data_IF_177189865107
#
_entry.id   IF_177189865107
#
_cell.length_a   1.000
_cell.length_b   1.000
_cell.length_c   1.000
_cell.angle_alpha   90.00
_cell.angle_beta   90.00
_cell.angle_gamma   90.00
#
_symmetry.space_group_name_H-M   'P 1'
#
loop_
_entity.id
_entity.type
_entity.pdbx_description
1 polymer ?
#
# COMPACT_ATOMS: atom_id res chain seq x y z
N UNK A 1 23.59 17.02 -42.63
CA UNK A 1 22.21 17.40 -42.40
C UNK A 1 21.37 16.69 -41.46
N UNK A 2 21.23 15.42 -41.82
CA UNK A 2 20.35 14.42 -40.97
C UNK A 2 20.76 13.89 -39.40
N UNK A 3 22.08 14.01 -39.24
CA UNK A 3 22.69 14.01 -38.00
C UNK A 3 22.62 14.94 -37.23
N UNK A 4 22.26 16.23 -37.34
CA UNK A 4 22.03 17.98 -36.85
C UNK A 4 20.39 17.35 -36.10
N UNK A 5 19.34 17.22 -37.21
CA UNK A 5 17.59 16.73 -36.62
C UNK A 5 18.20 15.45 -35.87
N UNK A 6 18.53 14.60 -35.56
CA UNK A 6 18.77 13.18 -34.82
C UNK A 6 18.66 13.29 -33.32
N UNK A 7 19.26 14.47 -33.05
CA UNK A 7 19.76 14.63 -31.69
C UNK A 7 18.37 14.86 -30.56
N UNK A 8 18.08 16.08 -31.40
CA UNK A 8 16.51 16.78 -30.71
C UNK A 8 15.11 15.78 -31.04
N UNK A 9 15.26 15.02 -31.95
CA UNK A 9 13.98 13.86 -32.23
C UNK A 9 14.55 12.98 -31.37
N UNK A 10 15.57 12.87 -30.89
CA UNK A 10 16.05 11.61 -29.75
C UNK A 10 15.44 11.74 -28.71
N UNK A 11 15.71 13.19 -28.04
CA UNK A 11 15.54 14.16 -26.96
C UNK A 11 13.55 13.51 -26.96
N UNK A 12 12.98 14.45 -28.10
CA UNK A 12 11.65 14.41 -27.98
C UNK A 12 10.91 12.76 -27.92
N UNK A 13 11.89 12.08 -28.22
CA UNK A 13 11.21 10.32 -28.18
C UNK A 13 11.57 9.86 -26.69
N UNK A 14 12.42 10.47 -26.27
CA UNK A 14 12.70 10.12 -24.78
C UNK A 14 11.74 10.42 -23.68
N UNK A 15 11.52 11.77 -24.17
CA UNK A 15 10.36 12.66 -23.28
C UNK A 15 9.10 12.07 -23.44
N UNK A 16 8.93 12.05 -24.31
CA UNK A 16 7.52 10.87 -24.65
C UNK A 16 7.66 9.35 -24.26
N UNK A 17 8.05 8.98 -24.20
CA UNK A 17 8.63 7.50 -23.34
C UNK A 17 8.52 7.83 -21.73
N UNK A 18 8.93 8.69 -21.49
CA UNK A 18 8.90 9.44 -19.71
C UNK A 18 7.24 9.19 -19.41
N UNK A 19 6.63 9.98 -20.51
CA UNK A 19 5.45 10.50 -19.78
C UNK A 19 4.91 9.12 -20.25
N UNK A 20 4.71 8.35 -21.19
CA UNK A 20 3.96 6.88 -21.28
C UNK A 20 4.06 6.41 -19.95
N UNK A 21 5.45 5.97 -19.83
CA UNK A 21 5.98 5.75 -18.81
C UNK A 21 4.85 5.52 -17.19
N UNK A 22 5.43 7.46 -17.01
CA UNK A 22 4.19 8.30 -16.48
C UNK A 22 2.67 7.48 -16.04
N UNK A 23 2.29 7.73 -17.40
CA UNK A 23 0.76 7.75 -17.58
C UNK A 23 0.72 5.82 -16.72
N UNK A 24 1.35 5.06 -17.51
CA UNK A 24 0.94 3.34 -17.05
C UNK A 24 1.42 3.27 -15.55
N UNK A 25 2.06 4.33 -14.98
CA UNK A 25 2.38 3.84 -13.52
C UNK A 25 1.44 4.76 -12.59
N UNK A 26 1.30 5.90 -13.15
CA UNK A 26 0.17 6.13 -12.61
C UNK A 26 -1.88 5.55 -12.54
N UNK A 27 -1.89 4.95 -13.93
CA UNK A 27 -3.34 4.24 -13.68
C UNK A 27 -3.08 2.34 -12.89
N UNK A 28 -1.87 2.33 -12.90
CA UNK A 28 -1.72 0.88 -12.20
C UNK A 28 -1.53 1.51 -10.55
N UNK A 29 -1.36 2.53 -10.05
CA UNK A 29 -0.85 3.52 -8.72
C UNK A 29 -3.07 3.20 -8.47
N UNK A 30 -3.63 4.21 -9.30
CA UNK A 30 -5.30 4.22 -9.93
C UNK A 30 -6.20 2.94 -9.50
N UNK A 31 -5.32 1.76 -10.08
CA UNK A 31 -6.28 0.15 -9.76
C UNK A 31 -5.43 -0.46 -8.70
N UNK A 32 -4.51 -0.42 -8.44
CA UNK A 32 -4.39 -1.18 -6.96
C UNK A 32 -5.66 -0.04 -5.84
N UNK A 33 -5.30 0.91 -5.52
CA UNK A 33 -6.26 1.88 -4.81
C UNK A 33 -7.20 1.45 -4.88
N UNK A 34 -8.27 1.12 -6.15
CA UNK A 34 -9.74 1.37 -6.21
C UNK A 34 -10.01 -0.62 -5.77
N UNK A 35 -9.09 -1.36 -6.03
CA UNK A 35 -8.81 -2.91 -6.60
C UNK A 35 -9.25 -3.04 -4.22
N UNK A 36 -7.56 -2.55 -3.50
CA UNK A 36 -7.74 -2.83 -2.33
C UNK A 36 -9.23 -2.15 -1.45
N UNK A 37 -9.25 -0.64 -1.96
CA UNK A 37 -10.47 -0.42 -1.57
C UNK A 37 -11.86 -1.03 -1.23
N UNK A 38 -11.99 -1.55 -2.87
CA UNK A 38 -13.52 -2.46 -2.46
C UNK A 38 -13.36 -3.54 -2.12
N UNK A 39 -12.21 -4.51 -2.07
CA UNK A 39 -12.28 -5.79 -1.01
C UNK A 39 -12.47 -4.91 0.34
N UNK A 40 -12.04 -4.40 0.90
CA UNK A 40 -12.12 -3.61 2.48
C UNK A 40 -13.63 -3.21 2.88
N UNK A 41 -14.06 -2.52 1.77
CA UNK A 41 -15.36 -2.09 1.45
C UNK A 41 -16.36 -3.45 1.30
N UNK A 42 -16.15 -4.69 0.66
CA UNK A 42 -16.42 -6.03 0.32
C UNK A 42 -16.84 -6.65 2.04
N UNK A 43 -15.85 -6.36 2.77
CA UNK A 43 -16.06 -7.21 4.64
C UNK A 43 -16.56 -6.85 5.64
N UNK A 44 -17.36 -5.01 4.48
CA UNK A 44 -18.75 -4.43 5.46
C UNK A 44 -18.02 -4.74 6.59
N UNK A 45 -16.71 -3.99 7.52
CA UNK A 45 -16.28 -3.85 8.23
C UNK A 45 -16.58 -2.72 8.93
N UNK A 46 -16.74 -2.08 10.12
CA UNK A 46 -16.92 -0.91 10.82
C UNK A 46 -16.27 -0.84 12.39
N UNK A 47 -15.79 0.29 12.18
CA UNK A 47 -14.78 0.44 13.74
C UNK A 47 -15.86 0.35 14.86
N UNK A 48 -15.22 0.12 15.89
CA UNK A 48 -16.05 0.25 17.44
C UNK A 48 -15.85 1.33 17.92
N UNK A 49 -17.32 1.58 19.21
CA UNK A 49 -17.26 2.61 19.62
C UNK A 49 -16.28 3.00 20.32
N UNK A 50 -14.91 2.42 20.59
CA UNK A 50 -13.62 2.42 21.60
C UNK A 50 -12.31 2.26 20.28
N UNK A 51 -13.01 2.93 19.51
CA UNK A 51 -11.90 2.63 18.53
C UNK A 51 -11.45 4.34 18.48
N UNK A 52 -9.77 4.56 18.05
CA UNK A 52 -9.55 5.98 17.87
C UNK A 52 -10.47 6.79 16.80
N UNK A 53 -11.01 6.38 15.66
CA UNK A 53 -12.13 6.57 14.84
C UNK A 53 -13.13 5.92 15.10
N UNK A 54 -14.28 6.09 15.62
CA UNK A 54 -15.37 5.24 15.92
C UNK A 54 -16.48 5.50 15.04
N UNK A 55 -17.05 4.15 14.71
CA UNK A 55 -18.81 3.98 13.61
C UNK A 55 -18.13 4.29 12.79
N UNK A 56 -16.95 4.04 12.06
CA UNK A 56 -16.59 4.33 10.76
C UNK A 56 -16.36 2.81 10.27
N UNK A 57 -16.89 2.85 8.01
CA UNK A 57 -16.12 1.83 7.81
C UNK A 57 -14.93 2.09 7.41
N UNK A 58 -14.52 0.63 7.29
CA UNK A 58 -13.33 0.27 7.25
C UNK A 58 -12.76 -0.18 5.63
N UNK A 59 -12.29 1.50 4.96
CA UNK A 59 -12.29 1.56 3.70
C UNK A 59 -11.22 2.30 3.41
N UNK A 60 -10.05 3.19 4.10
CA UNK A 60 -9.01 3.82 3.86
C UNK A 60 -7.99 3.27 5.08
N UNK A 61 -7.12 4.10 5.00
CA UNK A 61 -5.68 4.36 5.55
C UNK A 61 -6.29 4.33 6.74
N UNK A 62 -6.67 5.76 7.52
CA UNK A 62 -7.01 6.16 8.93
C UNK A 62 -8.02 4.71 9.62
N UNK A 63 -8.84 4.37 8.81
CA UNK A 63 -9.89 3.54 9.49
C UNK A 63 -9.45 2.24 9.64
N UNK A 64 -8.75 1.66 8.44
CA UNK A 64 -8.03 0.29 8.45
C UNK A 64 -6.63 0.14 9.53
N UNK A 65 -5.85 1.14 10.22
CA UNK A 65 -5.05 1.20 11.26
C UNK A 65 -5.94 1.67 11.97
N UNK A 66 -6.81 2.08 12.44
CA UNK A 66 -7.50 2.47 13.35
C UNK A 66 -8.23 1.07 13.82
N UNK A 67 -9.01 0.42 13.21
CA UNK A 67 -9.58 -1.22 13.26
C UNK A 67 -8.24 -2.55 13.78
N UNK A 68 -6.78 -1.96 13.15
CA UNK A 68 -6.09 -2.76 13.43
C UNK A 68 -5.31 -2.80 14.82
N UNK A 69 -5.80 -0.96 15.36
CA UNK A 69 -5.07 -0.89 16.69
C UNK A 69 -5.65 -1.20 17.76
N UNK A 70 -7.14 -1.25 17.41
CA UNK A 70 -8.05 -1.65 18.47
C UNK A 70 -8.37 -3.04 18.44
N UNK A 71 -8.12 -3.72 17.59
CA UNK A 71 -8.30 -5.28 17.54
C UNK A 71 -6.90 -5.71 18.50
N UNK A 72 -5.39 -5.27 17.95
CA UNK A 72 -4.64 -5.25 18.71
C UNK A 72 -4.66 -4.98 20.33
N UNK A 73 -5.12 -3.84 20.49
CA UNK A 73 -5.47 -3.36 22.26
C UNK A 73 -6.82 -4.65 23.30
N UNK A 74 -7.35 -5.21 21.82
CA UNK A 74 -8.14 -5.93 22.97
C UNK A 74 -7.67 -7.55 23.44
N UNK A 75 -6.84 -8.04 21.82
CA UNK A 75 -6.45 -8.87 22.01
C UNK A 75 -5.31 -9.07 23.10
N UNK A 76 -4.48 -7.69 22.82
CA UNK A 76 -3.17 -7.92 24.34
C UNK A 76 -4.02 -8.04 25.79
N UNK A 77 -5.49 -7.46 25.75
CA UNK A 77 -5.80 -7.56 27.36
C UNK A 77 -6.72 -9.15 27.30
N UNK A 78 -7.32 -9.90 26.47
CA UNK A 78 -7.24 -11.37 25.98
C UNK A 78 -6.15 -11.50 27.01
N UNK A 79 -4.70 -11.97 26.36
CA UNK A 79 -3.36 -12.46 26.31
C UNK A 79 -3.02 -12.05 27.33
N UNK A 80 -3.36 -10.76 28.22
CA UNK A 80 -2.64 -10.89 29.65
C UNK A 80 -1.32 -10.19 29.39
N UNK A 81 -1.48 -9.22 27.93
CA UNK A 81 -0.18 -8.84 27.85
C UNK A 81 1.03 -9.73 27.37
N UNK A 82 0.43 -10.72 27.00
CA UNK A 82 1.71 -11.69 26.13
C UNK A 82 0.91 -12.04 24.64
N UNK A 83 2.23 -12.03 23.79
CA UNK A 83 2.19 -12.84 22.56
C UNK A 83 1.62 -13.81 22.23
N UNK A 84 1.55 -14.06 21.23
CA UNK A 84 1.09 -15.39 20.81
C UNK A 84 2.79 -16.29 20.61
N UNK A 85 3.42 -15.77 20.56
CA UNK A 85 4.59 -16.61 20.84
C UNK A 85 4.83 -17.03 22.21
N UNK A 86 4.26 -16.21 23.36
CA UNK A 86 4.91 -16.50 24.96
C UNK A 86 3.69 -17.26 25.55
N UNK A 87 2.49 -17.89 24.81
CA UNK A 87 1.87 -18.58 25.20
C UNK A 87 1.68 -20.31 24.82
N UNK A 88 1.67 -20.87 25.71
CA UNK A 88 1.43 -22.27 25.63
C UNK A 88 0.38 -22.56 24.68
N UNK A 89 0.29 -23.76 24.33
CA UNK A 89 -1.00 -24.76 23.38
C UNK A 89 -2.02 -25.08 24.28
N UNK A 90 -1.68 -25.51 25.42
CA UNK A 90 -2.79 -25.86 26.43
C UNK A 90 -3.38 -24.69 27.42
N UNK A 91 -4.64 -24.83 27.87
CA UNK A 91 -5.22 -24.33 28.83
C UNK A 91 -4.78 -24.63 29.68
N UNK A 92 -4.42 -23.89 31.29
CA UNK A 92 -3.93 -24.61 32.48
C UNK A 92 -5.25 -23.95 33.41
N UNK A 93 -5.01 -25.30 34.79
CA UNK A 93 -6.69 -25.33 35.28
C UNK A 93 -6.51 -24.09 36.13
N UNK A 94 -5.57 -22.89 36.05
CA UNK A 94 -5.66 -21.88 36.66
C UNK A 94 -6.04 -20.87 35.93
N UNK A 95 -6.17 -20.87 34.63
CA UNK A 95 -7.14 -20.24 33.55
C UNK A 95 -6.26 -19.38 33.09
N UNK A 96 -4.61 -19.16 33.72
CA UNK A 96 -3.76 -18.34 33.19
C UNK A 96 -3.63 -18.28 31.52
N UNK A 97 -4.00 -17.08 30.93
CA UNK A 97 -3.59 -16.87 29.65
C UNK A 97 -2.13 -17.57 28.99
N UNK A 98 -1.53 -17.41 29.44
CA UNK A 98 -0.27 -17.96 29.08
C UNK A 98 -0.33 -19.60 28.78
N UNK A 99 -1.02 -20.30 29.87
CA UNK A 99 -1.59 -21.70 29.60
C UNK A 99 -0.07 -22.40 29.41
N UNK A 100 -0.06 -23.15 29.10
CA UNK A 100 1.52 -24.35 28.96
C UNK A 100 1.80 -25.23 27.56
N UNK A 101 2.75 -25.65 27.26
CA UNK A 101 2.72 -26.17 26.12
C UNK A 101 3.24 -27.73 26.29
N UNK A 102 3.23 -27.78 27.98
CA UNK A 102 3.73 -29.33 28.75
C UNK A 102 1.76 -30.11 28.75
N UNK A 103 1.82 -30.92 27.99
CA UNK A 103 0.38 -31.87 28.06
C UNK A 103 0.31 -32.96 29.50
N UNK A 104 1.17 -32.67 30.68
CA UNK A 104 0.93 -33.04 31.97
C UNK A 104 0.30 -32.48 32.99
N UNK A 105 0.94 -30.78 32.45
CA UNK A 105 0.58 -29.27 33.23
C UNK A 105 -1.12 -29.10 32.70
N UNK A 106 -1.66 -29.48 31.69
CA UNK A 106 -2.75 -28.63 30.74
C UNK A 106 -3.78 -29.29 31.71
N UNK A 107 -5.04 -28.37 31.43
CA UNK A 107 -6.16 -28.56 32.31
C UNK A 107 -6.71 -29.93 31.13
N UNK A 108 -7.36 -30.80 31.56
CA UNK A 108 -7.53 -31.84 30.86
C UNK A 108 -9.32 -32.01 30.81
N UNK A 109 -9.88 -32.35 29.57
CA UNK A 109 -11.34 -32.60 29.10
C UNK A 109 -11.59 -33.99 30.13
N UNK A 110 -13.07 -33.95 30.19
CA UNK A 110 -13.62 -35.27 30.56
C UNK A 110 -12.89 -36.41 30.01
N UNK A 111 -12.36 -36.62 28.80
CA UNK A 111 -11.77 -37.61 28.26
C UNK A 111 -10.41 -37.44 28.43
N UNK A 112 -10.06 -37.10 29.27
CA UNK A 112 -8.58 -36.55 29.53
C UNK A 112 -7.42 -36.31 28.33
N UNK A 113 -8.16 -35.55 27.48
CA UNK A 113 -7.02 -34.88 26.58
C UNK A 113 -7.00 -33.20 26.98
N UNK A 114 -5.69 -33.02 26.95
CA UNK A 114 -5.36 -31.98 26.87
C UNK A 114 -6.16 -30.54 26.19
N UNK A 115 -6.67 -29.24 26.92
CA UNK A 115 -7.52 -28.23 26.49
C UNK A 115 -6.93 -27.39 25.88
N UNK A 116 -7.35 -26.80 24.62
CA UNK A 116 -6.58 -25.76 23.64
C UNK A 116 -6.19 -24.59 24.59
N UNK A 117 -5.59 -23.72 24.39
CA UNK A 117 -5.55 -22.39 25.17
C UNK A 117 -6.60 -21.49 23.94
N UNK A 118 -7.68 -21.30 24.33
CA UNK A 118 -8.72 -20.37 23.66
C UNK A 118 -7.48 -18.87 23.14
N UNK A 119 -7.15 -18.68 24.37
CA UNK A 119 -6.48 -17.11 24.47
C UNK A 119 -5.55 -17.08 23.36
N UNK A 120 -4.85 -18.23 23.24
CA UNK A 120 -3.80 -18.49 21.98
C UNK A 120 -4.33 -18.22 20.47
N UNK A 121 -5.48 -18.96 20.62
CA UNK A 121 -5.88 -18.87 19.21
C UNK A 121 -6.85 -17.73 18.54
N UNK A 122 -7.26 -16.86 19.95
CA UNK A 122 -7.67 -15.53 19.91
C UNK A 122 -6.57 -14.81 19.53
N UNK A 123 -5.61 -14.30 19.74
CA UNK A 123 -4.56 -13.40 19.59
C UNK A 123 -3.90 -14.33 18.56
N UNK A 124 -3.74 -15.19 17.71
CA UNK A 124 -3.10 -15.73 16.82
C UNK A 124 -4.42 -15.31 15.46
N UNK A 125 -5.74 -15.33 15.50
CA UNK A 125 -6.61 -14.59 14.74
C UNK A 125 -6.37 -13.20 14.95
N UNK A 126 -5.95 -12.45 16.24
CA UNK A 126 -6.00 -11.11 15.80
C UNK A 126 -4.81 -10.70 15.18
N UNK A 127 -4.08 -11.45 15.19
CA UNK A 127 -2.22 -11.00 14.42
C UNK A 127 -2.60 -10.96 13.06
N UNK A 128 -3.43 -12.55 12.67
CA UNK A 128 -3.70 -11.92 11.03
C UNK A 128 -4.24 -10.68 11.13
N UNK A 129 -5.76 -10.81 11.60
CA UNK A 129 -6.92 -9.46 10.93
C UNK A 129 -5.66 -8.44 10.90
N UNK A 130 -4.81 -7.52 12.06
CA UNK A 130 -3.72 -6.64 11.99
C UNK A 130 -3.09 -6.67 11.11
N UNK A 131 -2.51 -8.00 10.93
CA UNK A 131 -1.58 -8.01 9.38
C UNK A 131 -2.49 -7.97 7.90
N UNK A 132 -3.59 -8.32 7.55
CA UNK A 132 -3.85 -8.15 6.91
C UNK A 132 -4.80 -6.30 6.16
N UNK A 133 -4.98 -5.97 7.74
CA UNK A 133 -5.49 -4.61 7.92
C UNK A 133 -4.70 -3.76 7.48
N UNK A 134 -2.58 -4.22 8.25
CA UNK A 134 -1.89 -3.15 8.02
C UNK A 134 -1.19 -3.03 6.57
N UNK A 135 -1.43 -4.77 6.28
CA UNK A 135 -1.02 -4.70 4.73
C UNK A 135 -1.88 -3.80 3.61
N UNK A 136 -3.12 -3.38 3.78
CA UNK A 136 -3.96 -3.21 3.13
C UNK A 136 -4.29 -1.34 3.02
N UNK A 137 -3.96 -1.44 4.72
CA UNK A 137 -3.54 0.45 4.46
C UNK A 137 -1.83 1.02 4.13
N UNK A 138 -0.83 -0.28 3.75
CA UNK A 138 0.24 -0.22 3.34
C UNK A 138 0.00 0.05 1.51
N UNK A 139 -0.90 -1.06 0.96
CA UNK A 139 -1.02 -0.76 -0.17
C UNK A 139 -1.43 0.27 -0.84
N UNK A 140 -2.82 0.92 -0.18
CA UNK A 140 -3.06 2.22 -0.23
C UNK A 140 -2.00 3.29 -0.21
N UNK A 141 -1.77 3.12 0.51
CA UNK A 141 -0.06 4.08 1.00
C UNK A 141 1.01 3.76 -0.56
N UNK A 142 1.17 2.40 -0.95
CA UNK A 142 2.04 2.36 -2.11
C UNK A 142 1.58 2.71 -3.48
N UNK A 143 0.23 2.75 -3.50
CA UNK A 143 -0.72 2.79 -4.69
C UNK A 143 -0.65 4.74 -5.17
N UNK A 144 -0.96 5.70 -3.41
CA UNK A 144 -0.76 7.00 -3.51
C UNK A 144 1.12 7.48 -4.31
N UNK A 145 1.94 6.79 -3.31
CA UNK A 145 2.91 6.54 -4.35
C UNK A 145 3.35 6.71 -5.76
N UNK A 146 2.81 5.15 -6.09
CA UNK A 146 2.96 5.04 -7.45
C UNK A 146 1.88 5.97 -8.39
N UNK A 147 1.15 6.70 -8.07
CA UNK A 147 0.15 7.48 -8.23
C UNK A 147 0.95 9.12 -8.81
N UNK A 148 2.07 9.41 -7.59
CA UNK A 148 2.39 10.33 -7.48
C UNK A 148 3.96 10.74 -8.37
N UNK A 149 4.46 9.09 -8.25
CA UNK A 149 5.85 9.25 -9.21
C UNK A 149 5.21 8.87 -10.66
N UNK A 150 4.32 8.62 -11.03
CA UNK A 150 3.68 8.83 -12.46
C UNK A 150 3.24 10.28 -12.87
N UNK A 151 2.72 10.50 -12.00
CA UNK A 151 2.64 11.97 -12.02
C UNK A 151 4.17 12.95 -12.73
N UNK A 152 4.65 12.68 -11.54
CA UNK A 152 6.53 12.80 -11.62
C UNK A 152 6.46 12.96 -12.83
N UNK A 153 6.93 11.69 -13.65
CA UNK A 153 7.33 11.23 -15.08
C UNK A 153 6.77 11.67 -16.05
N UNK A 154 5.40 11.96 -15.99
CA UNK A 154 4.52 12.34 -17.01
C UNK A 154 4.97 14.19 -16.72
N UNK A 155 5.34 14.87 -16.41
CA UNK A 155 5.54 16.22 -16.01
C UNK A 155 7.42 15.98 -16.76
N UNK A 156 8.19 14.80 -16.39
CA UNK A 156 9.16 15.30 -16.86
C UNK A 156 9.32 15.07 -18.28
N UNK A 157 8.96 14.00 -18.54
CA UNK A 157 8.53 13.79 -20.03
C UNK A 157 8.34 14.50 -20.99
N UNK A 158 6.91 15.47 -20.35
CA UNK A 158 6.65 16.89 -21.04
C UNK A 158 7.47 17.98 -20.93
N UNK A 159 8.90 18.10 -20.17
CA UNK A 159 9.55 19.51 -20.41
C UNK A 159 10.81 18.77 -21.02
N UNK A 160 11.01 17.12 -21.06
CA UNK A 160 12.05 16.87 -22.07
C UNK A 160 11.49 17.12 -23.19
N UNK A 161 10.47 16.59 -23.60
CA UNK A 161 9.74 16.64 -25.16
C UNK A 161 9.58 17.97 -25.50
N UNK A 162 9.08 19.00 -24.82
CA UNK A 162 9.23 20.30 -24.85
C UNK A 162 10.87 20.72 -25.71
N UNK A 163 11.55 20.47 -24.59
CA UNK A 163 13.73 20.79 -24.82
C UNK A 163 13.51 20.49 -26.00
N UNK A 164 13.41 19.07 -26.19
CA UNK A 164 13.55 18.40 -28.20
C UNK A 164 12.82 19.16 -28.81
N UNK A 165 11.76 19.57 -28.90
CA UNK A 165 11.14 21.03 -29.92
C UNK A 165 11.89 21.97 -29.89
N UNK A 166 12.08 22.59 -28.73
CA UNK A 166 12.98 24.22 -29.22
C UNK A 166 13.93 23.78 -29.35
N UNK A 167 14.74 23.03 -29.25
CA UNK A 167 16.21 22.70 -29.82
C UNK A 167 15.79 22.07 -31.57
N UNK A 168 15.19 21.43 -31.70
CA UNK A 168 14.43 21.07 -33.14
C UNK A 168 13.91 22.65 -34.25
N UNK A 169 13.49 23.63 -33.15
CA UNK A 169 13.38 24.70 -33.87
C UNK A 169 14.44 25.53 -34.16
N UNK A 170 15.13 25.69 -33.14
CA UNK A 170 16.57 26.15 -33.39
C UNK A 170 17.32 25.88 -34.76
N UNK A 171 17.41 24.85 -34.85
CA UNK A 171 17.84 23.84 -36.27
C UNK A 171 17.21 23.70 -37.36
N UNK A 172 15.91 23.87 -37.48
CA UNK A 172 15.01 24.22 -38.77
C UNK A 172 14.18 25.18 -38.93
N UNK A 173 14.38 26.22 -39.95
CA UNK A 173 13.73 27.51 -40.09
C UNK A 173 12.48 26.78 -40.18
N UNK A 174 11.69 25.85 -40.56
CA UNK A 174 10.50 25.67 -40.97
C UNK A 174 9.63 25.34 -39.77
N UNK A 175 10.76 24.84 -38.58
CA UNK A 175 9.75 24.55 -37.51
C UNK A 175 9.87 26.16 -36.77
N UNK A 176 10.53 26.72 -36.45
CA UNK A 176 10.99 28.14 -36.20
C UNK A 176 10.02 28.93 -36.51
N UNK A 177 9.73 28.73 -37.29
CA UNK A 177 8.50 29.58 -38.70
C UNK A 177 7.31 29.12 -38.03
N UNK A 178 6.83 27.52 -37.97
CA UNK A 178 5.75 27.43 -37.18
C UNK A 178 5.42 27.93 -35.76
N UNK A 179 6.37 28.30 -35.16
CA UNK A 179 6.14 28.72 -33.79
C UNK A 179 6.99 30.08 -33.76
N UNK A 180 6.77 31.36 -34.73
CA UNK A 180 6.53 32.68 -34.74
C UNK A 180 8.29 33.00 -34.65
N UNK A 181 9.19 31.92 -34.48
CA UNK A 181 10.58 32.46 -34.16
C UNK A 181 11.85 32.57 -35.35
N UNK A 182 12.33 33.56 -35.31
CA UNK A 182 13.18 33.78 -36.72
C UNK A 182 14.81 33.00 -36.49
N UNK A 183 14.98 31.67 -37.12
CA UNK A 183 15.84 31.09 -36.78
C UNK A 183 17.38 31.69 -37.36
N UNK A 184 18.28 31.66 -36.17
CA UNK A 184 19.61 32.24 -36.26
C UNK A 184 20.65 32.07 -37.45
N UNK A 185 20.15 31.09 -38.33
CA UNK A 185 21.10 30.70 -39.28
C UNK A 185 20.57 31.06 -40.47
N UNK A 186 20.05 32.05 -40.53
CA UNK A 186 19.53 32.83 -41.62
C UNK A 186 20.38 33.95 -42.11
#
# INVERSE_FOLDING_TARGET
MNRLRLFPQAVIVIGIAFAIGGLVAAGAGFYIHSFVVQQLADQNITTPSDASIPNAPVNDIPTALSMADIIEHHAAGIGGGLTYAEMGRFAVPSGDPAGTSNAEEALLDEAGNPVPNSSRETLLTAAGLVTSLSLSAMAIGVSYGAVALGIGFIVLGLVIAGLGYALLGLITPEVAERFGLRPVSG
#
